data_IF_218619237572
#
_entry.id   IF_218619237572
#
_cell.length_a   1.000
_cell.length_b   1.000
_cell.length_c   1.000
_cell.angle_alpha   90.00
_cell.angle_beta   90.00
_cell.angle_gamma   90.00
#
_symmetry.space_group_name_H-M   'P 1'
#
loop_
_entity.id
_entity.type
_entity.pdbx_description
1 polymer ?
#
# COMPACT_ATOMS: atom_id res chain seq x y z
N UNK A 1 9.13 -4.14 10.55
CA UNK A 1 9.97 -4.24 11.47
C UNK A 1 10.55 -2.10 10.93
N UNK A 2 11.11 -1.65 11.87
CA UNK A 2 12.29 -0.18 11.86
C UNK A 2 13.46 -0.42 11.94
N UNK A 3 14.71 -0.13 11.33
CA UNK A 3 15.30 -0.10 11.85
C UNK A 3 15.99 1.41 13.03
N UNK A 4 17.33 1.16 13.96
CA UNK A 4 17.66 2.11 14.41
C UNK A 4 17.81 3.35 13.85
N UNK A 5 17.33 4.51 13.93
CA UNK A 5 17.85 5.56 12.98
C UNK A 5 17.67 5.49 11.22
N UNK A 6 17.19 4.14 10.73
CA UNK A 6 16.83 4.14 9.93
C UNK A 6 18.11 3.41 9.19
N UNK A 7 19.10 3.03 10.09
CA UNK A 7 20.21 2.31 9.14
C UNK A 7 20.30 0.77 9.52
N UNK A 8 20.37 0.06 8.18
CA UNK A 8 19.86 -1.35 7.63
C UNK A 8 20.88 -1.95 8.86
N UNK A 9 22.12 -1.81 9.06
CA UNK A 9 23.14 -2.41 9.95
C UNK A 9 22.57 -2.45 11.35
N UNK A 10 21.77 -1.79 11.66
CA UNK A 10 21.51 -1.59 13.08
C UNK A 10 20.61 -2.93 13.49
N UNK A 11 20.25 -3.21 14.57
CA UNK A 11 19.10 -4.42 14.97
C UNK A 11 17.66 -4.00 14.56
N UNK A 12 17.42 -4.65 14.12
CA UNK A 12 15.61 -4.45 13.63
C UNK A 12 14.80 -4.17 14.96
N UNK A 13 14.17 -2.97 15.32
CA UNK A 13 13.28 -2.86 16.19
C UNK A 13 11.95 -3.19 15.32
N UNK A 14 10.89 -3.65 16.80
CA UNK A 14 9.17 -4.17 15.97
C UNK A 14 8.43 -2.39 16.57
N UNK A 15 8.20 -1.69 15.31
CA UNK A 15 7.23 -0.30 15.30
C UNK A 15 5.73 -0.66 16.15
N UNK A 16 5.23 -0.31 16.74
CA UNK A 16 3.45 -0.39 17.15
C UNK A 16 3.20 0.71 16.53
N UNK A 17 2.10 0.33 15.88
CA UNK A 17 1.13 1.44 15.18
C UNK A 17 0.18 1.95 16.03
N UNK A 18 -0.47 2.64 16.76
CA UNK A 18 -1.75 3.33 17.63
C UNK A 18 -2.42 4.78 16.98
N UNK A 19 -3.60 4.90 17.31
CA UNK A 19 -4.18 6.18 17.27
C UNK A 19 -4.98 6.35 18.15
N UNK A 20 -5.26 7.24 19.13
CA UNK A 20 -5.92 7.66 19.47
C UNK A 20 -7.11 8.76 19.44
N UNK A 21 -8.56 8.86 19.88
CA UNK A 21 -9.57 10.41 19.10
C UNK A 21 -10.04 10.18 20.41
N UNK A 22 -10.41 11.34 20.93
CA UNK A 22 -11.48 11.87 21.73
C UNK A 22 -13.22 11.35 21.91
N UNK A 23 -13.30 11.06 21.18
CA UNK A 23 -14.36 10.59 20.87
C UNK A 23 -14.36 9.29 20.06
N UNK A 24 -15.76 8.55 20.15
CA UNK A 24 -15.98 7.08 19.67
C UNK A 24 -16.65 7.57 18.21
N UNK A 25 -17.08 8.63 18.24
CA UNK A 25 -17.47 8.54 16.70
C UNK A 25 -16.66 8.83 15.76
N UNK A 26 -15.22 9.56 16.01
CA UNK A 26 -14.84 10.03 14.80
C UNK A 26 -13.15 9.13 15.28
N UNK A 27 -12.94 8.14 16.29
CA UNK A 27 -12.79 6.86 15.80
C UNK A 27 -13.06 6.27 14.73
N UNK A 28 -14.73 5.96 14.87
CA UNK A 28 -15.33 5.14 13.50
C UNK A 28 -15.20 5.81 12.10
N UNK A 29 -15.31 7.03 11.92
CA UNK A 29 -15.10 7.52 10.84
C UNK A 29 -13.82 7.53 10.47
N UNK A 30 -13.14 7.33 11.29
CA UNK A 30 -11.37 7.43 10.83
C UNK A 30 -11.12 6.14 9.83
N UNK A 31 -11.96 4.93 11.01
CA UNK A 31 -11.46 3.61 10.33
C UNK A 31 -12.50 3.32 8.98
N UNK A 32 -13.80 3.98 9.01
CA UNK A 32 -14.33 3.94 7.61
C UNK A 32 -13.58 4.63 6.65
N UNK A 33 -12.82 6.06 6.77
CA UNK A 33 -12.24 6.32 6.23
C UNK A 33 -11.12 5.34 5.32
N UNK A 34 -10.23 5.00 6.30
CA UNK A 34 -9.29 3.87 6.01
C UNK A 34 -9.54 2.54 5.17
N UNK A 35 -10.81 2.27 5.52
CA UNK A 35 -11.63 0.98 4.51
C UNK A 35 -12.13 1.47 3.41
N UNK A 36 -12.60 2.67 3.24
CA UNK A 36 -12.50 3.17 1.68
C UNK A 36 -11.41 3.88 0.90
N UNK A 37 -10.12 4.07 1.52
CA UNK A 37 -8.84 4.19 1.17
C UNK A 37 -8.36 2.95 0.22
N UNK A 38 -8.20 1.67 1.55
CA UNK A 38 -8.35 0.33 1.30
C UNK A 38 -8.77 -0.16 -0.08
N UNK A 39 -10.45 0.14 -0.15
CA UNK A 39 -11.17 -0.02 -1.72
C UNK A 39 -10.04 0.47 -2.92
N UNK A 40 -9.62 1.67 -2.84
CA UNK A 40 -8.75 2.45 -3.79
C UNK A 40 -7.35 2.15 -4.16
N UNK A 41 -7.24 1.22 -3.87
CA UNK A 41 -5.18 1.36 -3.45
C UNK A 41 -4.84 0.47 -4.71
N UNK A 42 -4.24 1.26 -5.34
CA UNK A 42 -3.50 0.80 -7.10
C UNK A 42 -2.90 -0.72 -7.18
N UNK A 43 -2.34 -1.04 -5.77
CA UNK A 43 -2.01 -2.72 -5.46
C UNK A 43 -3.17 -3.39 -5.73
N UNK A 44 -4.12 -2.92 -5.14
CA UNK A 44 -5.58 -4.09 -4.94
C UNK A 44 -5.88 -4.13 -6.22
N UNK A 45 -6.22 -2.44 -6.99
CA UNK A 45 -7.19 -2.95 -8.08
C UNK A 45 -6.28 -2.74 -9.13
N UNK A 46 -5.16 -2.77 -9.15
CA UNK A 46 -3.85 -3.14 -10.63
C UNK A 46 -4.07 -4.34 -10.63
N UNK A 47 -4.56 -5.29 -9.34
CA UNK A 47 -4.15 -6.85 -9.55
C UNK A 47 -5.54 -7.07 -10.12
N UNK A 48 -6.91 -6.61 -9.44
CA UNK A 48 -8.14 -7.10 -9.93
C UNK A 48 -8.58 -6.34 -11.17
N UNK A 49 -7.58 -5.53 -11.61
CA UNK A 49 -8.08 -5.08 -13.60
C UNK A 49 -7.00 -5.63 -13.90
N UNK A 50 -6.25 -6.32 -13.39
CA UNK A 50 -4.79 -6.79 -14.60
C UNK A 50 -4.14 -5.89 -14.92
N UNK A 51 -3.65 -4.55 -14.31
CA UNK A 51 -3.40 -3.95 -14.98
C UNK A 51 -1.63 -3.84 -15.23
N UNK A 52 -1.06 -4.35 -13.44
CA UNK A 52 0.08 -4.65 -13.56
C UNK A 52 0.22 -5.82 -12.89
N UNK A 53 1.62 -6.50 -12.61
CA UNK A 53 1.76 -7.19 -11.59
C UNK A 53 3.70 -7.27 -11.25
N UNK A 54 3.74 -7.59 -9.89
CA UNK A 54 4.46 -7.51 -9.46
C UNK A 54 5.34 -8.97 -8.84
N UNK A 55 6.36 -9.37 -9.72
CA UNK A 55 6.57 -11.02 -9.21
C UNK A 55 8.10 -10.97 -8.80
N UNK A 56 8.23 -12.18 -7.53
CA UNK A 56 9.20 -12.06 -6.64
C UNK A 56 10.77 -11.84 -7.36
N UNK A 57 11.05 -12.65 -8.80
CA UNK A 57 12.01 -12.43 -9.20
C UNK A 57 11.95 -11.20 -9.86
N UNK A 58 11.71 -10.22 -9.99
CA UNK A 58 11.95 -8.59 -9.86
C UNK A 58 10.95 -7.62 -8.86
N UNK A 59 11.47 -7.78 -7.71
CA UNK A 59 11.34 -6.90 -6.57
C UNK A 59 11.58 -5.72 -6.89
N UNK A 60 10.38 -4.29 -7.05
CA UNK A 60 10.49 -3.52 -7.33
C UNK A 60 9.92 -2.75 -8.52
N UNK A 61 9.95 -3.82 -9.79
CA UNK A 61 9.76 -4.03 -10.94
C UNK A 61 8.38 -4.16 -11.26
N UNK A 62 7.31 -3.29 -11.99
CA UNK A 62 5.94 -3.40 -12.22
C UNK A 62 5.97 -3.71 -13.68
N UNK A 63 5.44 -5.18 -13.85
CA UNK A 63 5.07 -5.51 -15.50
C UNK A 63 3.85 -5.34 -15.38
N UNK A 64 3.63 -4.56 -16.49
CA UNK A 64 2.39 -4.07 -17.16
C UNK A 64 1.60 -5.35 -17.91
N UNK A 65 0.96 -5.54 -18.06
CA UNK A 65 -0.12 -6.31 -18.90
C UNK A 65 -0.36 -5.64 -19.68
N UNK A 66 -1.69 -6.28 -20.59
CA UNK A 66 -2.36 -5.69 -21.56
C UNK A 66 -2.59 -4.25 -21.79
N UNK A 67 -4.02 -4.76 -20.53
CA UNK A 67 -4.96 -3.64 -20.41
C UNK A 67 -3.93 -2.26 -19.73
N UNK A 68 -2.89 -2.46 -18.49
CA UNK A 68 -2.42 -1.57 -18.59
C UNK A 68 -1.27 -0.29 -19.68
N UNK A 69 -0.69 -1.55 -20.31
CA UNK A 69 -0.32 -1.05 -21.67
C UNK A 69 -0.92 -0.50 -22.29
N UNK A 70 -2.27 -0.66 -22.41
CA UNK A 70 -3.29 0.30 -23.05
C UNK A 70 -3.54 1.72 -22.53
N UNK A 71 -3.68 1.82 -21.15
CA UNK A 71 -3.96 2.82 -20.38
C UNK A 71 -2.30 3.59 -20.49
N UNK A 72 -1.72 3.22 -20.22
CA UNK A 72 -0.16 4.02 -20.56
C UNK A 72 0.04 4.34 -21.79
N UNK A 73 -0.75 3.96 -22.95
CA UNK A 73 -0.19 4.18 -24.78
C UNK A 73 -1.40 5.26 -24.48
N UNK A 74 -2.41 5.32 -24.13
CA UNK A 74 -3.09 6.55 -24.19
C UNK A 74 -3.25 7.80 -23.23
N UNK A 75 -2.17 8.23 -22.46
CA UNK A 75 -1.60 8.56 -21.62
C UNK A 75 -0.36 9.70 -22.24
#
# INVERSE_FOLDING_TARGET
GAYWRGDEHNKMLTRIYGTAFAKKDEMEAYFNMLEEAKKRDHIKLGKELKIFTILNEGKGFPFFLPNGMVLKNTL
#
